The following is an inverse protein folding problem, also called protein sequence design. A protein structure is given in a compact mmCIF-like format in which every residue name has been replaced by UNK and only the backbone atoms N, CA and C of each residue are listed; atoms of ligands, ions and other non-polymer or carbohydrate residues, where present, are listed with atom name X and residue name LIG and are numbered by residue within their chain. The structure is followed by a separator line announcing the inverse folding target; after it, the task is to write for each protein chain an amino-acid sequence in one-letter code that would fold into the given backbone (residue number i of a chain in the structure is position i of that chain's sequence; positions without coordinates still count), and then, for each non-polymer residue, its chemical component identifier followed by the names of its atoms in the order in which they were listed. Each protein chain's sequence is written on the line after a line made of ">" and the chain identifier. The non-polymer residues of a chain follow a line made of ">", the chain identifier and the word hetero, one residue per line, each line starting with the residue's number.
data_IF_603170237358
#
_entry.id   IF_603170237358
#
_cell.length_a   1.000
_cell.length_b   1.000
_cell.length_c   1.000
_cell.angle_alpha   90.00
_cell.angle_beta   90.00
_cell.angle_gamma   90.00
#
_symmetry.space_group_name_H-M   'P 1'
#
loop_
_entity.id
_entity.type
_entity.pdbx_description
1 polymer ?
#
# COMPACT_ATOMS: atom_id res chain seq x y z
N UNK A 1 -40.88 37.13 -2.16
CA UNK A 1 -39.84 36.90 -2.59
C UNK A 1 -39.72 35.31 -2.41
N UNK A 2 -38.43 35.27 -3.35
CA UNK A 2 -37.88 33.96 -3.97
C UNK A 2 -37.98 32.61 -3.60
N UNK A 3 -38.67 31.39 -4.16
CA UNK A 3 -38.22 30.21 -3.35
C UNK A 3 -37.16 29.48 -2.86
N UNK A 4 -37.08 28.82 -2.05
CA UNK A 4 -36.66 27.64 -2.28
C UNK A 4 -35.30 26.95 -3.18
N UNK A 5 -34.56 26.03 -2.15
CA UNK A 5 -33.27 25.09 -2.89
C UNK A 5 -31.75 25.58 -3.69
N UNK A 6 -30.89 25.37 -2.94
CA UNK A 6 -30.54 23.86 -3.18
C UNK A 6 -29.53 24.16 -2.46
N UNK A 7 -28.87 22.89 -1.03
CA UNK A 7 -28.21 22.16 -1.09
C UNK A 7 -27.43 21.65 -2.33
N UNK A 8 -25.79 21.21 -2.00
CA UNK A 8 -25.41 20.23 -3.19
C UNK A 8 -24.02 21.36 -3.84
N UNK A 9 -22.75 20.73 -4.20
CA UNK A 9 -22.13 20.32 -5.08
C UNK A 9 -20.78 20.95 -5.29
N UNK A 10 -19.58 20.63 -4.58
CA UNK A 10 -19.25 18.85 -5.18
C UNK A 10 -18.29 18.63 -3.81
N UNK A 11 -18.77 17.55 -2.95
CA UNK A 11 -17.05 17.24 -2.38
C UNK A 11 -16.80 16.06 -3.26
N UNK A 12 -15.42 16.71 -4.01
CA UNK A 12 -14.51 16.26 -5.27
C UNK A 12 -14.50 14.23 -4.63
N UNK A 13 -15.93 13.45 -5.05
CA UNK A 13 -15.65 11.89 -5.03
C UNK A 13 -13.98 11.92 -5.92
N UNK A 14 -12.71 12.30 -5.67
CA UNK A 14 -11.72 11.38 -6.68
C UNK A 14 -10.74 10.84 -5.33
N UNK A 15 -10.99 10.11 -5.63
CA UNK A 15 -9.95 9.06 -5.21
C UNK A 15 -8.43 9.34 -4.16
N UNK A 16 -8.86 10.36 -3.07
CA UNK A 16 -7.55 10.49 -2.71
C UNK A 16 -6.96 9.29 -1.96
N UNK A 17 -5.60 8.99 -2.62
CA UNK A 17 -4.92 8.36 -2.17
C UNK A 17 -4.27 8.33 -0.51
N UNK A 18 -3.15 7.69 -0.31
CA UNK A 18 -2.67 8.42 0.87
C UNK A 18 -2.33 9.48 0.98
N UNK A 19 -2.52 10.30 2.31
CA UNK A 19 -2.00 11.54 2.30
C UNK A 19 0.00 10.88 3.03
N UNK A 20 0.83 11.83 2.21
CA UNK A 20 2.14 12.27 2.48
C UNK A 20 2.33 11.60 3.95
N UNK A 21 2.10 12.01 5.55
CA UNK A 21 1.79 12.00 6.60
C UNK A 21 1.21 10.49 6.99
N UNK A 22 0.20 10.13 6.21
CA UNK A 22 -0.09 8.71 6.39
C UNK A 22 0.93 7.58 5.59
N UNK A 23 1.42 7.86 4.86
CA UNK A 23 2.60 6.72 4.17
C UNK A 23 3.97 6.95 5.12
N UNK A 24 4.15 8.56 5.74
CA UNK A 24 5.33 8.60 6.55
C UNK A 24 5.12 7.25 7.66
N UNK A 25 4.30 7.58 8.19
CA UNK A 25 3.90 6.34 9.58
C UNK A 25 3.82 4.71 9.28
N UNK A 26 3.04 4.90 8.10
CA UNK A 26 2.99 3.44 7.58
C UNK A 26 4.73 2.92 6.96
N UNK A 27 5.36 3.99 6.37
CA UNK A 27 6.72 3.60 6.53
C UNK A 27 7.66 3.30 7.31
N UNK A 28 7.65 4.00 9.09
CA UNK A 28 7.81 3.77 9.79
C UNK A 28 7.73 2.19 10.88
N UNK A 29 6.27 1.85 10.00
CA UNK A 29 5.98 0.49 11.27
C UNK A 29 6.58 -0.33 9.96
N UNK A 30 6.73 -0.33 8.72
CA UNK A 30 7.91 -1.17 7.93
C UNK A 30 9.52 -1.16 8.36
N UNK A 31 10.17 0.02 9.41
CA UNK A 31 11.29 -0.02 9.63
C UNK A 31 11.59 -1.21 10.27
N UNK A 32 11.03 -1.73 11.51
CA UNK A 32 11.23 -3.18 12.66
C UNK A 32 11.55 -4.29 12.30
N UNK A 33 10.52 -4.36 10.63
CA UNK A 33 10.14 -5.72 10.79
C UNK A 33 11.39 -6.62 9.91
N UNK A 34 11.74 -7.85 10.30
CA UNK A 34 12.31 -8.54 10.39
C UNK A 34 12.64 -9.49 8.89
N UNK A 35 13.57 -10.01 8.65
CA UNK A 35 13.58 -10.73 7.59
C UNK A 35 13.10 -11.73 7.01
N UNK A 36 12.30 -12.52 8.44
CA UNK A 36 11.69 -13.70 7.87
C UNK A 36 10.41 -13.07 7.51
N UNK A 37 9.96 -12.08 7.80
CA UNK A 37 8.84 -11.78 7.65
C UNK A 37 8.63 -10.87 6.37
N UNK A 38 10.33 -10.16 5.99
CA UNK A 38 10.30 -9.89 4.81
C UNK A 38 10.27 -10.91 3.63
N UNK A 39 10.74 -12.10 3.93
CA UNK A 39 10.98 -13.08 3.07
C UNK A 39 9.32 -13.46 2.53
N UNK A 40 9.08 -13.66 3.40
CA UNK A 40 7.58 -14.28 3.41
C UNK A 40 6.58 -13.45 2.40
N UNK A 41 6.49 -11.95 3.21
CA UNK A 41 4.74 -11.12 2.72
C UNK A 41 6.17 -9.96 1.46
N UNK A 42 7.16 -9.66 1.22
CA UNK A 42 7.54 -9.33 -0.08
C UNK A 42 7.07 -9.95 -1.38
N UNK A 43 7.36 -11.05 -1.53
CA UNK A 43 7.13 -12.10 -2.68
C UNK A 43 5.59 -11.94 -3.30
N UNK A 44 4.93 -12.43 -1.93
CA UNK A 44 3.62 -12.16 -2.56
C UNK A 44 2.96 -11.22 -2.73
N UNK A 45 3.59 -9.71 -2.11
CA UNK A 45 2.59 -8.41 -2.79
C UNK A 45 3.50 -7.79 -3.60
N UNK A 46 4.96 -8.95 -4.04
CA UNK A 46 5.12 -8.26 -5.09
C UNK A 46 4.31 -8.65 -6.65
N UNK A 47 3.94 -9.63 -6.18
CA UNK A 47 3.07 -11.09 -6.60
C UNK A 47 1.35 -10.08 -7.04
N UNK A 48 1.41 -9.52 -6.12
CA UNK A 48 -0.72 -8.68 -6.22
C UNK A 48 0.22 -7.41 -6.77
N UNK A 49 1.19 -6.80 -6.78
CA UNK A 49 1.79 -5.69 -7.54
C UNK A 49 1.35 -5.85 -8.87
N UNK A 50 1.92 -7.18 -9.62
CA UNK A 50 2.34 -7.38 -10.57
C UNK A 50 0.84 -7.92 -11.72
N UNK A 51 -0.06 -8.62 -10.88
CA UNK A 51 -1.29 -8.94 -11.12
C UNK A 51 -2.25 -8.35 -11.02
N UNK A 52 -1.87 -6.84 -11.02
CA UNK A 52 -2.81 -5.32 -11.17
C UNK A 52 -2.94 -5.59 -12.76
N UNK A 53 -3.99 -5.84 -13.27
CA UNK A 53 -4.46 -5.96 -14.50
C UNK A 53 -4.29 -4.71 -14.89
N UNK A 54 -4.93 -3.30 -14.15
CA UNK A 54 -4.73 -2.20 -14.15
C UNK A 54 -3.74 -1.52 -14.15
N UNK A 55 -3.64 -0.83 -15.23
CA UNK A 55 -2.35 0.09 -15.81
C UNK A 55 -2.07 1.57 -14.79
N UNK A 56 -2.49 0.88 -12.90
CA UNK A 56 -2.45 1.99 -12.31
C UNK A 56 -1.23 1.99 -11.67
N UNK A 57 0.04 1.36 -11.68
CA UNK A 57 1.27 1.29 -11.43
C UNK A 57 2.34 1.78 -12.79
N UNK A 58 1.67 2.43 -13.81
CA UNK A 58 2.45 3.14 -14.71
C UNK A 58 3.23 4.34 -14.07
N UNK A 59 3.65 4.61 -13.26
CA UNK A 59 3.74 5.35 -12.75
C UNK A 59 5.05 5.69 -11.80
N UNK A 60 5.74 6.57 -11.39
CA UNK A 60 7.40 6.42 -10.58
C UNK A 60 7.15 5.02 -9.62
N UNK A 61 6.18 4.92 -8.81
CA UNK A 61 6.59 3.93 -7.98
C UNK A 61 6.65 2.18 -8.87
N UNK A 62 5.84 1.81 -9.99
CA UNK A 62 5.97 1.12 -10.56
C UNK A 62 7.54 0.98 -11.01
N UNK A 63 7.91 2.04 -11.69
CA UNK A 63 9.71 1.66 -11.95
C UNK A 63 10.60 1.73 -10.60
N UNK A 64 10.20 2.10 -9.60
CA UNK A 64 11.33 2.00 -8.29
C UNK A 64 10.96 0.31 -7.77
N UNK A 65 9.92 -0.39 -8.10
CA UNK A 65 9.38 -1.31 -7.60
C UNK A 65 10.23 -2.60 -8.93
N UNK A 66 10.26 -1.78 -10.03
CA UNK A 66 10.76 -2.63 -10.79
C UNK A 66 12.08 -2.84 -10.70
N UNK A 67 12.84 -1.57 -10.61
CA UNK A 67 14.20 -1.39 -10.05
C UNK A 67 14.48 -2.26 -9.16
N UNK A 68 13.74 -2.47 -7.95
CA UNK A 68 13.73 -3.48 -7.05
C UNK A 68 13.81 -4.71 -7.34
N UNK A 69 13.06 -5.07 -8.16
CA UNK A 69 13.04 -6.24 -8.65
C UNK A 69 14.81 -6.77 -9.10
N UNK A 70 14.87 -5.97 -10.11
CA UNK A 70 15.81 -5.89 -10.39
C UNK A 70 17.45 -5.96 -10.18
N UNK A 71 17.17 -5.69 -9.46
CA UNK A 71 18.23 -5.62 -7.83
C UNK A 71 18.42 -6.54 -6.97
N UNK A 72 17.49 -7.31 -7.19
CA UNK A 72 17.28 -8.51 -5.84
C UNK A 72 16.78 -7.81 -4.33
N UNK A 73 16.36 -6.93 -4.29
CA UNK A 73 15.92 -5.84 -3.23
C UNK A 73 14.94 -5.76 -2.83
N UNK A 74 13.43 -6.68 -3.35
CA UNK A 74 12.34 -6.70 -3.11
C UNK A 74 12.50 -7.32 -1.34
N UNK A 75 12.81 -7.93 -1.13
CA UNK A 75 12.97 -8.75 0.86
C UNK A 75 13.62 -7.81 1.45
N UNK A 76 13.82 -6.45 1.16
CA UNK A 76 14.32 -5.46 1.97
C UNK A 76 12.95 -4.39 2.89
N UNK A 77 13.40 -3.91 3.64
CA UNK A 77 12.39 -2.73 3.81
C UNK A 77 11.52 -1.81 3.31
N UNK A 78 12.54 -1.04 2.40
CA UNK A 78 12.44 -0.23 1.31
C UNK A 78 11.30 -1.13 0.52
N UNK A 79 12.03 -2.33 0.03
CA UNK A 79 10.98 -2.98 -0.76
C UNK A 79 9.77 -3.29 -0.24
N UNK A 80 9.45 -3.59 1.02
CA UNK A 80 8.05 -3.71 1.69
C UNK A 80 7.14 -2.23 1.81
N UNK A 81 8.06 -1.40 2.33
CA UNK A 81 7.36 0.50 2.02
C UNK A 81 6.81 0.54 0.80
N UNK A 82 7.72 0.11 -0.94
CA UNK A 82 7.40 0.81 -1.96
C UNK A 82 6.02 -0.78 -2.57
N UNK A 83 5.79 -1.80 -1.92
CA UNK A 83 4.89 -3.05 -1.89
C UNK A 83 3.84 -2.59 -1.68
N UNK A 84 3.93 -2.23 0.20
CA UNK A 84 2.51 -2.03 0.60
C UNK A 84 1.70 -0.68 -0.09
N UNK A 85 2.76 0.34 -0.18
CA UNK A 85 1.98 1.80 -1.12
C UNK A 85 1.06 0.83 -2.86
N UNK A 86 2.04 0.07 -3.25
CA UNK A 86 1.19 -0.37 -4.67
C UNK A 86 0.59 -1.06 -4.13
N UNK A 87 0.49 -2.24 -2.87
CA UNK A 87 -0.55 -3.23 -2.77
C UNK A 87 -2.33 -2.05 -2.29
N UNK A 88 -1.90 -1.01 -1.64
CA UNK A 88 -2.94 -0.04 -1.49
C UNK A 88 -3.68 0.34 -2.49
N UNK A 89 -2.64 0.36 -3.37
CA UNK A 89 -3.73 1.26 -4.68
C UNK A 89 -3.89 0.32 -5.66
N UNK A 90 -3.44 -0.64 -5.43
CA UNK A 90 -3.85 -1.67 -6.50
C UNK A 90 -4.79 -2.88 -6.12
N UNK A 91 -5.04 -3.64 -4.95
CA UNK A 91 -6.01 -4.67 -4.02
C UNK A 91 -5.38 -4.08 -2.56
N UNK A 92 -6.07 -2.96 -2.03
CA UNK A 92 -6.05 -2.41 -0.59
C UNK A 92 -6.51 -4.19 0.41
N UNK A 93 -7.62 -4.67 -0.32
CA UNK A 93 -8.10 -5.92 0.71
C UNK A 93 -7.21 -7.21 0.33
N UNK A 94 -6.75 -7.10 -0.61
CA UNK A 94 -6.03 -8.86 -0.31
C UNK A 94 -4.24 -8.29 -0.07
N UNK A 95 -3.83 -6.74 0.02
CA UNK A 95 -2.80 -6.81 1.11
C UNK A 95 -3.08 -6.92 2.59
N UNK A 96 -4.32 -6.72 2.77
CA UNK A 96 -4.44 -7.27 4.48
C UNK A 96 -4.38 -8.55 4.69
N UNK A 97 -5.21 -9.34 3.71
CA UNK A 97 -5.40 -10.77 3.77
C UNK A 97 -3.80 -11.53 3.70
N UNK A 98 -2.91 -10.76 3.10
CA UNK A 98 -1.38 -11.25 2.29
C UNK A 98 -0.85 -11.15 4.21
N UNK A 99 -0.70 -10.17 4.59
CA UNK A 99 -0.33 -9.32 5.84
C UNK A 99 -0.68 -10.61 7.40
N UNK A 100 -2.02 -10.21 7.21
CA UNK A 100 -3.41 -11.27 8.04
C UNK A 100 -2.96 -12.97 8.17
N UNK A 101 -2.68 -13.64 7.04
CA UNK A 101 -2.10 -14.66 7.03
C UNK A 101 -0.79 -15.20 7.18
N UNK A 102 -0.07 -14.19 7.69
CA UNK A 102 1.69 -14.56 7.58
C UNK A 102 1.70 -14.68 9.19
N UNK A 103 2.83 -14.29 9.19
CA UNK A 103 3.63 -14.33 11.15
C UNK A 103 2.99 -13.36 11.80
N UNK A 104 2.92 -12.89 13.15
CA UNK A 104 2.89 -12.55 13.79
C UNK A 104 3.21 -10.86 14.19
N UNK A 105 4.36 -10.69 13.41
CA UNK A 105 4.89 -9.23 13.12
C UNK A 105 4.34 -8.50 11.89
N UNK A 106 4.12 -9.39 10.88
CA UNK A 106 3.08 -8.64 9.88
C UNK A 106 1.68 -8.64 10.14
N UNK A 107 1.07 -9.79 10.95
CA UNK A 107 -0.61 -9.09 11.39
C UNK A 107 -0.84 -8.15 12.41
N UNK A 108 0.43 -7.17 12.97
CA UNK A 108 1.04 -6.68 13.66
C UNK A 108 1.15 -4.92 12.94
N UNK A 109 1.67 -5.21 11.57
CA UNK A 109 1.55 -4.60 10.59
C UNK A 109 0.83 -3.77 10.12
N UNK A 110 -0.19 -5.14 9.54
CA UNK A 110 -1.51 -5.02 9.04
C UNK A 110 -2.70 -3.75 9.76
N UNK A 111 -2.31 -4.23 10.97
CA UNK A 111 -3.24 -3.36 12.21
C UNK A 111 -2.58 -2.46 12.33
N UNK A 112 -1.30 -1.94 12.28
CA UNK A 112 -1.20 -0.40 12.67
C UNK A 112 -1.29 0.09 11.30
N UNK A 113 -1.16 -0.01 10.00
CA UNK A 113 -1.33 0.14 8.86
C UNK A 113 -3.13 0.56 8.40
N UNK A 114 -4.09 -0.61 9.26
CA UNK A 114 -5.59 -0.40 8.98
C UNK A 114 -5.52 1.25 9.94
N UNK A 115 -5.16 1.64 11.17
CA UNK A 115 -5.41 2.27 12.60
C UNK A 115 -5.26 3.77 11.20
N UNK A 116 -3.92 3.86 10.78
CA UNK A 116 -3.83 4.69 10.12
C UNK A 116 -4.69 5.60 9.03
N UNK A 117 -5.39 4.49 7.88
CA UNK A 117 -6.32 4.56 7.14
C UNK A 117 -7.79 4.82 7.09
#
# INVERSE_FOLDING_TARGET
>A
MIEKMEHIQKIDEKAEGITDAQRAQIYEFALGTSKETLEEVCPALLRLALDSEKSTLKNQLGNVIFHLQKTERIETVIGLQKLIDAALIVAPEELYKILESADEEAQELAKKVKEVL
#
